data_IF_706040690669
#
_entry.id   IF_706040690669
#
_cell.length_a   1.000
_cell.length_b   1.000
_cell.length_c   1.000
_cell.angle_alpha   90.00
_cell.angle_beta   90.00
_cell.angle_gamma   90.00
#
_symmetry.space_group_name_H-M   'P 1'
#
loop_
_entity.id
_entity.type
_entity.pdbx_description
1 polymer ?
#
# COMPACT_ATOMS: atom_id res chain seq x y z
N UNK A 1 -11.47 0.08 -17.71
CA UNK A 1 -11.62 -0.37 -16.43
C UNK A 1 -10.45 0.97 -15.45
N UNK A 2 -11.46 1.49 -14.29
CA UNK A 2 -10.15 1.80 -13.42
C UNK A 2 -10.13 1.36 -12.24
N UNK A 3 -8.95 1.04 -11.34
CA UNK A 3 -9.03 0.32 -9.92
C UNK A 3 -8.15 1.55 -9.30
N UNK A 4 -9.44 1.46 -7.44
CA UNK A 4 -8.22 2.15 -6.84
C UNK A 4 -7.64 0.91 -5.82
N UNK A 5 -6.77 1.30 -4.83
CA UNK A 5 -6.06 0.50 -3.77
C UNK A 5 -6.28 1.26 -2.79
N UNK A 6 -6.50 1.37 -1.75
CA UNK A 6 -6.72 2.39 -0.65
C UNK A 6 -5.33 1.80 0.47
N UNK A 7 -4.60 2.33 0.77
CA UNK A 7 -3.45 2.51 1.61
C UNK A 7 -1.87 2.04 0.86
N UNK A 8 -0.86 2.14 0.77
CA UNK A 8 0.31 1.13 0.04
C UNK A 8 1.30 0.68 1.62
N UNK A 9 0.77 0.18 2.74
CA UNK A 9 1.15 -0.86 3.14
C UNK A 9 1.28 -2.47 2.50
N UNK A 10 1.76 -3.42 2.69
CA UNK A 10 2.36 -4.63 2.21
C UNK A 10 1.18 -5.31 1.21
N UNK A 11 -0.02 -4.86 1.78
CA UNK A 11 -0.76 -5.75 0.99
C UNK A 11 -1.39 -5.33 -0.34
N UNK A 12 -1.22 -3.48 -0.46
CA UNK A 12 -1.63 -2.69 -1.62
C UNK A 12 -0.32 -2.46 -2.17
N UNK A 13 0.66 -2.29 -1.48
CA UNK A 13 1.86 -2.81 -2.49
C UNK A 13 2.01 -4.02 -3.22
N UNK A 14 1.63 -5.49 -2.83
CA UNK A 14 1.65 -6.54 -3.14
C UNK A 14 0.43 -6.18 -4.51
N UNK A 15 -0.85 -5.77 -4.11
CA UNK A 15 -1.39 -5.75 -5.65
C UNK A 15 -0.87 -4.65 -6.84
N UNK A 16 -0.74 -3.54 -6.17
CA UNK A 16 0.44 -2.85 -7.15
C UNK A 16 1.79 -3.68 -7.60
N UNK A 17 2.19 -4.23 -7.04
CA UNK A 17 3.61 -5.55 -7.62
C UNK A 17 2.86 -6.32 -8.57
N UNK A 18 1.47 -7.04 -8.30
CA UNK A 18 0.67 -7.56 -9.24
C UNK A 18 0.21 -7.24 -10.46
N UNK A 19 0.10 -5.76 -10.95
CA UNK A 19 -0.71 -5.33 -12.03
C UNK A 19 1.28 -5.00 -12.36
N UNK A 20 2.10 -4.27 -12.04
CA UNK A 20 3.77 -4.37 -12.45
C UNK A 20 4.15 -5.73 -13.50
N UNK A 21 3.93 -6.50 -12.69
CA UNK A 21 4.05 -8.09 -13.21
C UNK A 21 3.34 -8.35 -14.25
N UNK A 22 2.02 -8.06 -14.62
CA UNK A 22 1.31 -8.19 -15.34
C UNK A 22 1.60 -7.50 -16.45
N UNK A 23 1.97 -6.03 -16.58
CA UNK A 23 2.25 -4.95 -17.38
C UNK A 23 3.34 -5.54 -17.98
N UNK A 24 4.62 -6.03 -17.35
CA UNK A 24 5.82 -6.76 -17.63
C UNK A 24 5.60 -7.67 -18.86
N UNK A 25 5.01 -8.66 -18.27
CA UNK A 25 4.39 -9.52 -19.18
C UNK A 25 3.46 -9.32 -20.31
N UNK A 26 3.20 -7.64 -20.91
CA UNK A 26 2.33 -7.54 -21.91
C UNK A 26 0.91 -7.50 -22.00
N UNK A 27 0.58 -7.79 -20.60
CA UNK A 27 -0.91 -7.68 -20.31
C UNK A 27 -1.31 -6.59 -20.49
N UNK A 28 -2.79 -6.63 -20.57
CA UNK A 28 -3.23 -5.30 -20.55
C UNK A 28 -3.47 -4.86 -19.24
N UNK A 29 -3.44 -3.36 -18.21
CA UNK A 29 -3.53 -3.55 -16.77
C UNK A 29 -4.92 -2.15 -17.17
N UNK A 30 -5.20 -2.12 -15.88
CA UNK A 30 -6.45 -1.11 -15.79
C UNK A 30 -6.04 -0.08 -15.33
N UNK A 31 -6.53 1.02 -15.90
CA UNK A 31 -5.99 2.52 -14.88
C UNK A 31 -5.99 2.18 -13.87
N UNK A 32 -4.51 2.50 -13.10
CA UNK A 32 -4.50 2.21 -11.31
C UNK A 32 -4.45 3.64 -10.86
N UNK A 33 -4.95 3.90 -9.44
CA UNK A 33 -4.60 5.10 -7.90
C UNK A 33 -4.24 4.28 -6.95
N UNK A 34 -3.49 4.54 -6.53
CA UNK A 34 -3.43 4.46 -5.05
C UNK A 34 -3.16 5.28 -3.93
N UNK A 35 -3.87 5.64 -3.33
CA UNK A 35 -4.15 6.52 -2.12
C UNK A 35 -3.74 6.03 -0.70
N UNK A 36 -2.52 6.74 -0.31
CA UNK A 36 -1.76 6.25 1.30
C UNK A 36 -1.77 7.61 1.69
N UNK A 37 -2.54 7.63 3.15
CA UNK A 37 -2.74 8.97 4.03
C UNK A 37 -1.03 9.29 4.80
N UNK A 38 -0.18 8.54 4.87
CA UNK A 38 0.98 9.03 5.03
C UNK A 38 2.16 9.27 4.05
N UNK A 39 2.88 10.07 4.41
CA UNK A 39 3.96 10.95 3.42
C UNK A 39 4.84 9.65 2.66
N UNK A 40 4.94 8.59 3.01
CA UNK A 40 5.42 7.26 2.60
C UNK A 40 5.12 6.20 2.91
N UNK A 41 5.43 4.69 2.00
CA UNK A 41 4.80 3.57 1.69
C UNK A 41 5.12 3.18 3.02
N UNK A 42 4.54 1.34 2.90
CA UNK A 42 5.14 0.66 4.21
C UNK A 42 4.40 0.26 5.34
N UNK A 43 2.77 1.19 5.23
CA UNK A 43 1.88 0.85 6.43
C UNK A 43 1.87 0.85 7.51
N UNK A 44 1.76 -0.02 8.53
CA UNK A 44 2.04 -0.26 9.57
C UNK A 44 3.54 0.10 10.50
N UNK A 45 4.30 -0.79 9.04
CA UNK A 45 5.99 -1.28 9.29
C UNK A 45 6.89 0.21 9.38
N UNK A 46 6.27 1.56 8.54
CA UNK A 46 6.73 2.55 8.82
C UNK A 46 6.08 3.44 10.00
N UNK A 47 7.17 2.79 10.86
CA UNK A 47 6.59 3.59 12.43
C UNK A 47 6.62 4.64 12.68
N UNK A 48 5.85 6.09 13.56
CA UNK A 48 6.49 6.84 14.01
C UNK A 48 6.07 6.80 15.51
N UNK A 49 7.21 7.59 16.45
CA UNK A 49 6.64 7.67 18.03
C UNK A 49 5.58 8.66 18.37
N UNK A 50 5.04 9.16 17.26
CA UNK A 50 4.27 10.62 17.67
C UNK A 50 2.91 9.90 17.81
N UNK A 51 1.65 10.52 18.65
CA UNK A 51 0.51 10.04 18.97
C UNK A 51 -0.39 11.08 18.91
N UNK A 52 -1.61 10.83 18.41
CA UNK A 52 -2.55 12.31 18.28
C UNK A 52 -2.70 12.21 17.12
N UNK A 53 -2.81 13.90 17.02
CA UNK A 53 -2.39 13.97 15.50
C UNK A 53 -1.72 14.84 14.82
N UNK A 54 -1.61 14.51 13.71
CA UNK A 54 -0.37 15.57 12.62
C UNK A 54 -0.80 17.05 12.72
N UNK A 55 -0.04 17.50 11.42
CA UNK A 55 0.35 18.24 11.16
C UNK A 55 -0.87 18.71 10.20
N UNK A 56 -1.93 18.57 9.86
CA UNK A 56 -3.15 17.98 9.15
C UNK A 56 -4.44 17.61 9.81
N UNK A 57 -4.04 17.30 11.11
CA UNK A 57 -4.99 17.22 12.07
C UNK A 57 -5.67 15.28 11.90
N UNK A 58 -5.06 15.16 10.79
CA UNK A 58 -5.19 13.65 11.08
C UNK A 58 -4.22 12.79 12.26
N UNK A 59 -5.30 11.16 12.65
CA UNK A 59 -4.95 10.93 13.63
C UNK A 59 -3.43 10.06 13.46
N UNK A 60 -2.72 9.85 13.91
CA UNK A 60 -1.31 9.23 14.07
C UNK A 60 -1.33 8.20 14.77
N UNK A 61 -2.60 7.36 14.31
CA UNK A 61 -2.86 6.23 15.30
C UNK A 61 -1.90 4.77 14.42
N UNK A 62 -1.57 4.32 15.04
CA UNK A 62 -0.53 3.35 14.50
C UNK A 62 -0.56 1.92 16.01
N UNK A 63 -0.82 0.64 15.50
CA UNK A 63 -0.68 0.05 16.78
C UNK A 63 0.69 -0.79 16.84
N UNK A 64 1.61 -0.79 15.94
CA UNK A 64 3.36 -0.58 15.98
C UNK A 64 3.72 0.11 17.06
N UNK A 65 4.75 -0.41 17.71
CA UNK A 65 5.69 -0.27 18.83
C UNK A 65 7.45 -0.23 18.09
N UNK A 66 8.17 1.09 18.71
CA UNK A 66 9.54 0.69 18.07
C UNK A 66 10.59 -0.56 18.21
N UNK A 67 9.96 -1.17 19.25
CA UNK A 67 10.81 -2.51 19.33
C UNK A 67 10.02 -3.71 19.19
N UNK A 68 9.25 -3.56 18.04
CA UNK A 68 8.48 -5.03 17.94
C UNK A 68 9.34 -5.60 17.23
N UNK A 69 9.22 -7.41 17.29
CA UNK A 69 9.72 -8.42 16.63
C UNK A 69 8.37 -8.75 16.25
N UNK A 70 8.94 -9.30 14.30
CA UNK A 70 7.61 -10.01 13.84
C UNK A 70 7.57 -11.31 14.41
N UNK A 71 6.37 -11.64 14.57
CA UNK A 71 5.39 -13.06 15.34
C UNK A 71 5.47 -13.83 14.02
N UNK A 72 6.05 -13.62 12.96
CA UNK A 72 6.16 -14.53 12.16
C UNK A 72 7.57 -14.92 11.37
N UNK A 73 7.78 -15.80 11.03
CA UNK A 73 8.99 -16.06 10.58
C UNK A 73 9.78 -15.60 9.01
N UNK A 74 10.88 -15.16 8.80
CA UNK A 74 10.75 -14.27 7.32
C UNK A 74 10.58 -15.29 6.28
N UNK A 75 10.58 -16.41 6.17
CA UNK A 75 10.04 -17.11 5.59
C UNK A 75 8.95 -17.47 4.90
N UNK A 76 7.75 -17.10 5.75
CA UNK A 76 6.33 -16.45 5.89
C UNK A 76 6.08 -15.61 5.59
N UNK A 77 7.17 -14.27 5.18
CA UNK A 77 6.90 -12.92 4.75
C UNK A 77 7.54 -12.38 3.82
N UNK A 78 8.78 -13.19 3.29
CA UNK A 78 9.33 -12.88 1.62
C UNK A 78 8.13 -13.06 0.91
N UNK A 79 8.69 -11.95 -0.22
CA UNK A 79 7.90 -11.34 -1.45
C UNK A 79 8.18 -13.02 -2.48
N UNK A 80 7.55 -13.11 -3.30
CA UNK A 80 7.90 -14.32 -4.03
C UNK A 80 9.33 -14.03 -4.97
N UNK A 81 9.19 -12.94 -5.19
CA UNK A 81 10.36 -12.39 -6.12
C UNK A 81 11.65 -11.50 -5.54
N UNK A 82 11.29 -11.42 -3.98
CA UNK A 82 12.94 -10.83 -3.59
C UNK A 82 12.80 -11.26 -2.16
N UNK A 83 13.90 -12.03 -1.95
CA UNK A 83 14.17 -12.76 -0.34
C UNK A 83 14.81 -11.52 0.57
N UNK A 84 15.18 -12.23 1.56
CA UNK A 84 15.34 -11.62 2.36
C UNK A 84 17.35 -11.38 2.12
N UNK A 85 17.63 -12.80 2.14
CA UNK A 85 18.93 -12.68 1.68
C UNK A 85 19.37 -12.42 0.71
N UNK A 86 18.34 -11.72 -0.58
CA UNK A 86 19.27 -10.99 -1.47
C UNK A 86 19.02 -9.39 -0.79
N UNK A 87 18.36 -9.14 -0.34
CA UNK A 87 18.21 -7.81 0.49
C UNK A 87 19.33 -7.69 0.75
N UNK A 88 19.62 -8.69 2.09
CA UNK A 88 21.03 -8.13 3.10
C UNK A 88 22.29 -8.90 2.64
N UNK A 89 22.01 -9.49 1.58
CA UNK A 89 23.89 -10.25 1.15
C UNK A 89 24.05 -11.14 2.16
N UNK A 90 22.74 -11.37 3.26
CA UNK A 90 23.55 -12.57 4.50
C UNK A 90 22.77 -13.25 4.75
N UNK A 91 22.34 -14.18 5.51
CA UNK A 91 20.89 -14.51 6.58
C UNK A 91 20.95 -13.69 7.81
N UNK A 92 19.74 -13.32 8.16
CA UNK A 92 19.18 -13.17 9.17
C UNK A 92 18.36 -13.65 10.06
N UNK A 93 17.99 -13.25 11.08
CA UNK A 93 17.21 -13.79 12.09
C UNK A 93 15.98 -14.20 11.45
N UNK A 94 15.27 -15.57 11.53
CA UNK A 94 13.79 -15.96 11.23
C UNK A 94 12.75 -15.21 12.02
N UNK A 95 12.74 -14.06 12.76
CA UNK A 95 11.84 -13.88 13.74
C UNK A 95 12.63 -12.02 13.32
N UNK A 96 12.64 -11.24 12.24
CA UNK A 96 13.24 -10.20 12.32
C UNK A 96 12.43 -8.96 13.11
N UNK A 97 13.10 -7.67 13.48
CA UNK A 97 12.62 -6.56 14.73
C UNK A 97 12.05 -5.56 12.98
N UNK A 98 10.81 -5.24 13.28
CA UNK A 98 10.16 -3.81 12.89
C UNK A 98 10.96 -3.36 12.19
N UNK A 99 12.28 -2.59 12.31
CA UNK A 99 13.22 -2.11 11.38
C UNK A 99 13.53 -2.63 10.24
N UNK A 100 14.16 -3.70 10.20
CA UNK A 100 14.32 -4.78 9.82
C UNK A 100 13.73 -5.26 8.20
N UNK A 101 12.18 -5.47 8.99
CA UNK A 101 10.86 -5.66 8.11
C UNK A 101 10.45 -3.85 7.15
N UNK A 102 10.51 -3.24 7.59
CA UNK A 102 10.45 -2.04 7.03
C UNK A 102 11.54 -1.85 5.88
N UNK A 103 13.14 -2.00 6.32
CA UNK A 103 13.88 -1.68 4.69
C UNK A 103 13.84 -2.87 4.28
N UNK A 104 13.39 -3.91 4.24
CA UNK A 104 13.26 -5.15 3.61
C UNK A 104 12.08 -4.42 2.66
N UNK A 105 10.88 -4.00 2.89
CA UNK A 105 9.75 -3.68 2.16
C UNK A 105 10.39 -2.46 1.44
N UNK A 106 11.15 -1.08 2.10
CA UNK A 106 11.61 -0.49 0.94
C UNK A 106 12.18 -0.46 0.16
N UNK A 107 13.62 -1.71 -0.10
CA UNK A 107 14.43 -2.36 -0.69
C UNK A 107 13.40 -3.05 -1.87
N UNK A 108 12.59 -3.73 -1.31
CA UNK A 108 11.51 -4.37 -2.87
C UNK A 108 11.14 -2.94 -3.51
N UNK A 109 10.67 -2.04 -2.93
CA UNK A 109 9.99 -0.95 -4.01
C UNK A 109 11.08 -0.33 -4.68
N UNK A 110 11.78 -0.12 -3.83
CA UNK A 110 13.34 0.40 -4.36
C UNK A 110 13.36 0.06 -6.11
N UNK A 111 13.00 -0.94 -6.42
CA UNK A 111 12.86 -2.22 -7.87
C UNK A 111 12.12 -1.84 -8.47
N UNK A 112 10.16 -1.10 -7.98
CA UNK A 112 9.41 -1.04 -8.68
C UNK A 112 9.41 0.16 -9.26
N UNK A 113 8.49 0.16 -10.33
CA UNK A 113 8.10 1.68 -11.03
C UNK A 113 6.68 2.09 -11.06
N UNK A 114 6.11 2.06 -9.78
CA UNK A 114 4.69 2.12 -9.37
C UNK A 114 4.58 3.12 -8.52
N UNK A 115 5.75 4.00 -8.01
CA UNK A 115 5.83 5.38 -7.21
C UNK A 115 4.49 6.47 -7.65
N UNK A 116 4.67 6.37 -8.54
CA UNK A 116 4.03 7.54 -8.93
C UNK A 116 2.38 7.24 -9.18
N UNK A 117 2.00 6.37 -9.56
CA UNK A 117 0.39 5.44 -9.43
C UNK A 117 0.01 5.54 -7.18
N UNK A 118 0.69 6.00 -6.77
CA UNK A 118 0.54 5.96 -5.37
C UNK A 118 0.50 7.69 -5.06
N UNK A 119 -0.39 8.57 -4.41
CA UNK A 119 -0.96 9.36 -3.55
C UNK A 119 -0.92 9.61 -2.88
N UNK A 120 0.41 10.13 -2.00
CA UNK A 120 0.42 10.30 -0.51
C UNK A 120 0.32 11.23 0.03
N UNK A 121 0.05 11.36 1.45
CA UNK A 121 -0.94 12.23 2.37
C UNK A 121 -2.08 12.70 1.60
N UNK A 122 -2.83 11.45 0.49
CA UNK A 122 -4.18 11.01 0.69
C UNK A 122 -4.75 10.96 1.56
N UNK A 123 -5.78 10.79 2.83
CA UNK A 123 -6.78 9.61 3.03
C UNK A 123 -8.12 9.60 2.03
N UNK A 124 -8.37 8.54 1.66
CA UNK A 124 -10.04 8.05 1.54
C UNK A 124 -10.72 8.44 2.49
N UNK A 125 -12.36 9.40 2.17
CA UNK A 125 -12.75 10.09 3.06
C UNK A 125 -14.01 9.21 2.80
N UNK A 126 -14.57 8.66 2.04
CA UNK A 126 -15.69 8.00 1.77
C UNK A 126 -15.38 6.67 0.48
N UNK A 127 -15.95 5.79 0.41
CA UNK A 127 -16.29 4.55 -0.37
C UNK A 127 -18.05 4.84 -0.62
N UNK A 128 -18.41 4.69 -1.38
CA UNK A 128 -19.91 4.56 -1.73
C UNK A 128 -20.28 3.89 -3.25
N UNK A 129 -21.34 2.92 -2.83
CA UNK A 129 -21.10 2.07 -4.24
C UNK A 129 -22.41 2.73 -4.17
N UNK A 130 -22.69 2.85 -5.72
CA UNK A 130 -23.46 2.80 -6.18
C UNK A 130 -24.75 1.95 -7.52
N UNK A 131 -25.53 1.19 -6.71
CA UNK A 131 -26.07 -0.08 -7.42
C UNK A 131 -26.74 0.19 -8.72
N UNK A 132 -26.90 1.21 -9.09
CA UNK A 132 -27.89 1.42 -10.49
C UNK A 132 -27.14 1.79 -11.66
N UNK A 133 -25.40 2.09 -11.34
CA UNK A 133 -24.27 2.20 -12.40
C UNK A 133 -23.53 0.88 -12.13
N UNK A 134 -23.41 0.34 -11.08
CA UNK A 134 -22.51 -0.72 -10.87
C UNK A 134 -21.11 -0.28 -11.03
N UNK A 135 -21.20 0.81 -9.84
CA UNK A 135 -19.90 1.70 -9.84
C UNK A 135 -19.44 2.02 -8.18
N UNK A 136 -18.20 2.66 -7.95
CA UNK A 136 -18.20 2.94 -6.40
C UNK A 136 -17.50 4.46 -7.08
N UNK A 137 -18.01 5.21 -6.08
CA UNK A 137 -17.57 6.53 -5.90
C UNK A 137 -16.38 6.75 -4.79
N UNK A 138 -15.30 7.20 -5.46
CA UNK A 138 -14.29 7.13 -4.05
C UNK A 138 -14.21 8.79 -3.61
N UNK A 139 -14.04 9.02 -2.73
CA UNK A 139 -13.58 10.60 -2.18
C UNK A 139 -12.75 10.34 -1.48
N UNK A 140 -11.32 11.03 -2.05
CA UNK A 140 -9.74 11.43 -1.00
C UNK A 140 -9.66 12.61 -1.14
N UNK A 141 -8.97 12.95 -0.09
CA UNK A 141 -8.86 14.57 -0.04
C UNK A 141 -6.66 14.46 0.03
N UNK A 142 -6.30 15.37 -0.57
CA UNK A 142 -5.04 15.64 -0.84
C UNK A 142 -4.77 16.73 0.27
N UNK A 143 -4.44 16.33 1.27
CA UNK A 143 -3.68 17.05 2.59
C UNK A 143 -2.97 17.83 2.25
N UNK A 144 -2.01 18.23 1.32
CA UNK A 144 -1.11 19.31 1.20
C UNK A 144 -1.92 20.88 0.70
N UNK A 145 -2.60 20.23 -0.55
CA UNK A 145 -3.13 21.06 -1.41
C UNK A 145 -4.85 21.69 -1.03
N UNK A 146 -5.22 20.84 -0.20
CA UNK A 146 -6.72 21.18 0.68
C UNK A 146 -7.64 20.40 -0.45
N UNK A 147 -7.30 19.79 -1.54
CA UNK A 147 -8.18 19.63 -2.17
C UNK A 147 -9.10 18.52 -2.30
N UNK A 148 -10.48 18.04 -2.57
CA UNK A 148 -10.85 16.60 -2.31
C UNK A 148 -11.08 16.64 -3.83
N UNK A 149 -10.93 15.10 -4.56
CA UNK A 149 -11.06 14.65 -5.43
C UNK A 149 -11.97 13.48 -5.25
N UNK A 150 -12.76 13.02 -6.68
CA UNK A 150 -13.62 12.45 -6.74
C UNK A 150 -13.34 11.35 -7.84
N UNK A 151 -13.75 9.89 -7.47
CA UNK A 151 -13.01 9.28 -8.63
C UNK A 151 -14.38 8.45 -8.62
N UNK A 152 -14.30 7.92 -9.92
CA UNK A 152 -15.79 6.74 -10.41
C UNK A 152 -14.69 5.59 -10.94
N UNK A 153 -14.94 4.68 -9.91
CA UNK A 153 -14.44 3.06 -10.56
C UNK A 153 -15.22 2.29 -10.51
N UNK A 154 -14.97 1.45 -11.74
CA UNK A 154 -16.17 0.14 -12.10
C UNK A 154 -15.60 -0.90 -11.49
N UNK A 155 -16.26 -1.73 -11.21
CA UNK A 155 -16.62 -3.29 -10.36
C UNK A 155 -16.18 -4.32 -11.55
N UNK A 156 -14.98 -5.22 -11.37
CA UNK A 156 -14.91 -6.34 -11.98
C UNK A 156 -15.81 -6.98 -11.33
N UNK A 157 -16.57 -7.73 -12.16
CA UNK A 157 -17.21 -9.37 -11.77
C UNK A 157 -16.07 -9.94 -10.72
N UNK A 158 -16.69 -10.48 -9.58
CA UNK A 158 -15.75 -11.00 -8.44
C UNK A 158 -14.92 -12.96 -9.36
N UNK A 159 -13.83 -13.13 -9.41
CA UNK A 159 -14.40 -14.77 -9.69
C UNK A 159 -15.24 -15.96 -9.09
N UNK A 160 -15.72 -15.46 -7.98
CA UNK A 160 -17.02 -15.99 -7.32
C UNK A 160 -18.38 -15.95 -7.91
N UNK A 161 -18.45 -15.04 -8.93
CA UNK A 161 -19.94 -14.94 -9.39
C UNK A 161 -20.05 -15.40 -10.47
N UNK A 162 -18.74 -15.91 -11.15
CA UNK A 162 -18.84 -16.89 -12.58
C UNK A 162 -18.61 -18.53 -12.75
#
# INVERSE_FOLDING_TARGET
>A
MRVCIIGAGPSGLAQLRAFESAERNGEKIPEIVCYEKQEDWGGLWNYTWRTGTDEYGEPVHCSMYRYLWSNGPKECLEFADYTFEEHFGKPIASYPPRAVMLDYIQGRLKKSNFRDKIKFRTPVRSVVYNKDKDNFTVTAHNLVDDVKTTCLLYTSPSPRDS
#
